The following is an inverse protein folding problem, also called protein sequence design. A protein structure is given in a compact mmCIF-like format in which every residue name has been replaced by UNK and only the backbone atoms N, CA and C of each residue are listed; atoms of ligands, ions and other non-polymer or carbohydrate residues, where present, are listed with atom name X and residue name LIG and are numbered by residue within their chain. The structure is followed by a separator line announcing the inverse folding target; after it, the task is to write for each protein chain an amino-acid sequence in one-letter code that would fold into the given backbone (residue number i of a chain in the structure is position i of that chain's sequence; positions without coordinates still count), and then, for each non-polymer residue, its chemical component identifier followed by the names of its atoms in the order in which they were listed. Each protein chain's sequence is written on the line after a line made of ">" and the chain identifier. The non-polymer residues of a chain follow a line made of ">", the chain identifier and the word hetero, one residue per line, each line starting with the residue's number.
data_IF_199480148549
#
_entry.id   IF_199480148549
#
_cell.length_a   1.000
_cell.length_b   1.000
_cell.length_c   1.000
_cell.angle_alpha   90.00
_cell.angle_beta   90.00
_cell.angle_gamma   90.00
#
_symmetry.space_group_name_H-M   'P 1'
#
loop_
_entity.id
_entity.type
_entity.pdbx_description
1 polymer ?
#
# COMPACT_ATOMS: atom_id res chain seq x y z
N UNK A 1 4.02 47.48 32.58
CA UNK A 1 3.42 47.34 31.86
C UNK A 1 4.25 47.43 30.51
N UNK A 2 5.30 46.50 30.48
CA UNK A 2 6.13 46.61 29.40
C UNK A 2 6.40 45.05 29.50
N UNK A 3 6.25 44.12 30.56
CA UNK A 3 6.42 42.93 30.58
C UNK A 3 5.31 42.15 30.20
N UNK A 4 4.05 42.93 29.82
CA UNK A 4 2.96 41.96 29.45
C UNK A 4 2.58 42.03 28.20
N UNK A 5 2.79 42.50 27.50
CA UNK A 5 2.99 42.45 25.88
C UNK A 5 4.28 41.51 25.24
N UNK A 6 5.41 41.61 25.98
CA UNK A 6 6.19 40.48 25.42
C UNK A 6 5.92 39.08 25.54
N UNK A 7 4.98 38.32 26.47
CA UNK A 7 3.90 37.16 27.00
C UNK A 7 2.79 36.95 25.83
N UNK A 8 2.37 38.18 25.49
CA UNK A 8 1.37 38.18 24.48
C UNK A 8 1.87 37.63 23.18
N UNK A 9 3.03 38.26 22.59
CA UNK A 9 3.26 37.80 21.46
C UNK A 9 4.09 36.64 21.65
N UNK A 10 4.58 36.58 22.37
CA UNK A 10 5.25 34.90 22.15
C UNK A 10 4.48 33.92 21.81
N UNK A 11 3.80 34.20 22.95
CA UNK A 11 1.93 33.41 22.52
C UNK A 11 1.33 33.56 21.55
N UNK A 12 0.95 34.43 20.67
CA UNK A 12 0.40 34.28 19.70
C UNK A 12 1.43 34.02 18.72
N UNK A 13 2.37 33.81 18.22
CA UNK A 13 3.79 32.98 17.70
C UNK A 13 3.87 31.81 17.10
N UNK A 14 3.08 31.17 18.78
CA UNK A 14 2.71 29.74 18.48
C UNK A 14 1.53 29.12 18.11
N UNK A 15 0.57 30.15 17.50
CA UNK A 15 -0.74 29.77 16.91
C UNK A 15 -0.89 29.72 15.41
N UNK A 16 0.79 30.31 14.76
CA UNK A 16 0.98 30.19 13.24
C UNK A 16 0.84 28.83 13.13
N UNK A 17 -0.50 28.25 12.57
CA UNK A 17 -0.42 27.12 11.19
C UNK A 17 0.21 26.03 11.98
N UNK A 18 -0.70 24.80 12.50
CA UNK A 18 -1.25 23.82 12.47
C UNK A 18 -1.96 23.76 11.14
N UNK A 19 -1.23 23.38 10.17
CA UNK A 19 -1.68 22.99 8.76
C UNK A 19 -2.55 22.21 8.64
N UNK A 20 -4.31 22.06 8.65
CA UNK A 20 -4.82 20.56 8.83
C UNK A 20 -4.13 19.30 7.72
N UNK A 21 -4.08 18.48 8.49
CA UNK A 21 -3.41 17.49 7.22
C UNK A 21 -4.91 17.12 5.87
N UNK A 22 -4.53 17.22 5.01
CA UNK A 22 -4.88 16.95 3.35
C UNK A 22 -4.49 16.12 2.66
N UNK A 23 -5.66 15.52 2.28
CA UNK A 23 -5.33 14.54 0.67
C UNK A 23 -4.56 14.79 -0.44
N UNK A 24 -4.55 16.09 -0.24
CA UNK A 24 -3.32 16.70 -1.55
C UNK A 24 -2.56 16.30 -1.91
N UNK A 25 -2.23 15.49 -3.30
CA UNK A 25 -1.15 14.93 -3.32
C UNK A 25 -0.73 13.51 -3.29
N UNK A 26 -2.24 13.14 -2.25
CA UNK A 26 -1.72 12.10 -1.10
C UNK A 26 -2.29 10.27 -2.52
N UNK A 27 -1.68 9.61 -2.25
CA UNK A 27 -1.19 8.12 -3.23
C UNK A 27 -2.03 7.19 -2.49
N UNK A 28 -2.99 6.74 -2.91
CA UNK A 28 -3.87 5.29 -2.72
C UNK A 28 -2.96 4.01 -3.02
N UNK A 29 -1.71 3.24 -2.47
CA UNK A 29 -1.38 2.02 -3.44
C UNK A 29 -2.63 0.85 -3.23
N UNK A 30 -3.53 0.97 -2.46
CA UNK A 30 -4.58 -0.14 -2.04
C UNK A 30 -5.63 0.11 -1.81
N UNK A 31 -6.30 -0.06 -3.28
CA UNK A 31 -7.71 0.54 -3.31
C UNK A 31 -8.30 -0.17 -3.84
N UNK A 32 -9.74 -1.01 -2.97
CA UNK A 32 -10.89 -2.24 -3.36
C UNK A 32 -11.73 -1.24 -4.22
N UNK A 33 -12.49 -1.90 -5.02
CA UNK A 33 -13.18 -1.28 -5.40
C UNK A 33 -14.46 -2.48 -6.80
N UNK A 34 -15.60 -1.99 -7.11
CA UNK A 34 -16.43 -2.49 -8.40
C UNK A 34 -15.43 -2.01 -9.73
N UNK A 35 -15.28 -2.68 -10.48
CA UNK A 35 -16.28 -4.44 -10.52
C UNK A 35 -14.97 -5.41 -9.96
N UNK A 36 -15.94 -6.34 -8.57
CA UNK A 36 -15.58 -7.21 -8.40
C UNK A 36 -16.18 -8.56 -7.97
N UNK A 37 -15.62 -9.70 -7.78
CA UNK A 37 -15.86 -10.62 -7.71
C UNK A 37 -16.55 -10.69 -6.00
N UNK A 38 -16.69 -9.84 -5.23
CA UNK A 38 -16.93 -9.51 -4.08
C UNK A 38 -17.74 -8.17 -3.53
N UNK A 39 -18.65 -8.23 -2.82
CA UNK A 39 -19.36 -6.63 -2.70
C UNK A 39 -18.49 -5.62 -2.00
N UNK A 40 -18.91 -4.50 -2.83
CA UNK A 40 -17.41 -3.31 -2.48
C UNK A 40 -18.29 -2.15 -2.35
N UNK A 41 -18.17 -1.46 -1.73
CA UNK A 41 -18.75 0.00 -1.36
C UNK A 41 -18.64 0.96 -2.29
N UNK A 42 -18.26 1.06 -3.69
CA UNK A 42 -18.12 2.26 -4.40
C UNK A 42 -17.30 1.52 -5.78
N UNK A 43 -17.85 1.82 -6.82
CA UNK A 43 -17.15 1.53 -8.04
C UNK A 43 -15.95 2.32 -8.53
N UNK A 44 -14.97 1.60 -9.20
CA UNK A 44 -13.63 2.08 -9.61
C UNK A 44 -13.93 3.91 -10.18
N UNK A 45 -14.90 4.25 -10.95
CA UNK A 45 -14.65 5.27 -11.31
C UNK A 45 -15.44 6.30 -10.70
N UNK A 46 -16.06 6.33 -9.85
CA UNK A 46 -16.70 7.24 -9.05
C UNK A 46 -15.84 7.09 -7.52
N UNK A 47 -14.85 6.30 -7.38
CA UNK A 47 -13.91 6.23 -6.80
C UNK A 47 -12.64 7.11 -6.90
N UNK A 48 -12.76 6.81 -8.63
CA UNK A 48 -11.21 8.16 -8.76
C UNK A 48 -12.05 9.20 -8.91
N UNK A 49 -13.24 9.85 -9.55
CA UNK A 49 -13.70 10.80 -9.53
C UNK A 49 -14.04 11.69 -8.03
N UNK A 50 -13.74 10.24 -6.50
CA UNK A 50 -13.84 10.92 -5.17
C UNK A 50 -12.81 11.30 -5.05
N UNK A 51 -11.58 10.39 -5.50
CA UNK A 51 -10.36 10.67 -5.06
C UNK A 51 -9.94 12.11 -5.26
N UNK A 52 -10.10 12.19 -7.05
CA UNK A 52 -9.85 13.32 -7.08
C UNK A 52 -10.65 14.98 -6.61
N UNK A 53 -11.69 14.63 -6.76
CA UNK A 53 -12.24 15.71 -5.92
C UNK A 53 -11.47 15.97 -4.65
N UNK A 54 -10.89 15.34 -3.84
CA UNK A 54 -10.32 15.19 -2.45
C UNK A 54 -9.19 15.73 -2.51
N UNK A 55 -8.29 16.03 -4.07
CA UNK A 55 -6.97 16.38 -4.61
C UNK A 55 -6.13 15.30 -4.56
N UNK A 56 -6.47 14.26 -4.38
CA UNK A 56 -5.71 12.99 -4.15
C UNK A 56 -4.70 13.00 -6.15
N UNK A 57 -3.38 12.42 -5.94
CA UNK A 57 -2.72 12.08 -6.85
C UNK A 57 -3.15 11.28 -7.58
N UNK A 58 -3.16 10.10 -6.89
CA UNK A 58 -3.16 8.49 -7.67
C UNK A 58 -3.96 7.67 -6.76
N UNK A 59 -4.00 6.65 -7.12
CA UNK A 59 -4.81 5.02 -6.79
C UNK A 59 -4.46 4.34 -7.72
N UNK A 60 -4.14 3.30 -7.05
CA UNK A 60 -3.53 1.67 -7.24
C UNK A 60 -5.05 0.68 -7.15
N UNK A 61 -6.02 0.18 -8.30
CA UNK A 61 -6.62 -0.27 -7.83
C UNK A 61 -6.06 -1.89 -7.95
N UNK A 62 -6.97 -2.67 -6.58
CA UNK A 62 -6.89 -4.02 -6.63
C UNK A 62 -8.29 -4.77 -6.05
N UNK A 63 -7.99 -6.14 -6.69
CA UNK A 63 -9.14 -6.90 -6.48
C UNK A 63 -8.05 -8.52 -6.41
N UNK A 64 -8.71 -9.37 -5.76
CA UNK A 64 -8.09 -10.63 -5.46
C UNK A 64 -8.22 -11.60 -6.43
N UNK A 65 -9.25 -11.14 -7.34
CA UNK A 65 -9.77 -12.71 -8.28
C UNK A 65 -9.42 -12.01 -9.37
N UNK A 66 -9.05 -10.96 -10.02
CA UNK A 66 -9.07 -10.77 -11.62
C UNK A 66 -7.65 -9.51 -11.38
N UNK A 67 -6.87 -9.18 -12.42
CA UNK A 67 -5.84 -8.51 -12.72
C UNK A 67 -7.12 -7.00 -13.39
N UNK A 68 -6.09 -5.91 -12.43
CA UNK A 68 -7.38 -4.86 -12.68
C UNK A 68 -6.38 -3.36 -13.66
N UNK A 69 -5.23 -3.99 -14.26
CA UNK A 69 -4.46 -3.08 -15.18
C UNK A 69 -5.58 -2.73 -16.39
N UNK A 70 -6.16 -3.10 -17.17
CA UNK A 70 -7.36 -2.87 -18.27
C UNK A 70 -8.42 -1.89 -17.34
N UNK A 71 -8.84 -2.40 -16.18
CA UNK A 71 -9.85 -1.15 -15.14
C UNK A 71 -9.16 -0.20 -15.26
N UNK A 72 -7.43 0.13 -14.76
CA UNK A 72 -6.98 1.30 -14.80
C UNK A 72 -6.86 2.03 -16.39
N UNK A 73 -7.01 1.66 -17.11
CA UNK A 73 -7.12 1.97 -18.54
C UNK A 73 -8.33 2.77 -18.70
N UNK A 74 -9.38 2.01 -18.70
CA UNK A 74 -10.49 2.60 -18.53
C UNK A 74 -10.93 3.56 -17.67
N UNK A 75 -10.57 3.38 -16.29
CA UNK A 75 -11.00 4.50 -15.21
C UNK A 75 -10.03 5.67 -15.56
N UNK A 76 -8.55 5.78 -16.41
CA UNK A 76 -8.08 6.82 -16.24
C UNK A 76 -8.64 7.85 -17.40
N UNK A 77 -9.10 7.10 -18.65
CA UNK A 77 -9.82 7.55 -19.71
C UNK A 77 -11.34 8.49 -19.29
N UNK A 78 -11.89 7.98 -18.32
CA UNK A 78 -13.34 8.50 -18.15
C UNK A 78 -13.00 9.77 -16.97
N UNK A 79 -11.99 9.61 -16.18
CA UNK A 79 -11.80 10.31 -15.02
C UNK A 79 -10.06 11.45 -15.47
N UNK A 80 -10.18 12.10 -16.58
CA UNK A 80 -9.03 12.62 -16.79
C UNK A 80 -8.68 13.39 -15.22
N UNK A 81 -6.97 13.61 -15.37
CA UNK A 81 -6.73 14.58 -14.26
C UNK A 81 -6.37 13.71 -12.67
N UNK A 82 -6.49 12.37 -12.59
CA UNK A 82 -5.87 11.25 -11.43
C UNK A 82 -5.18 10.37 -12.49
N UNK A 83 -4.34 9.86 -11.52
CA UNK A 83 -3.33 8.87 -12.41
C UNK A 83 -3.99 7.63 -11.34
N UNK A 84 -4.40 6.78 -12.13
CA UNK A 84 -4.76 5.10 -11.61
C UNK A 84 -4.20 3.99 -12.81
N UNK A 85 -3.71 3.40 -11.72
CA UNK A 85 -2.40 2.45 -11.90
C UNK A 85 -3.58 1.08 -10.95
N UNK A 86 -3.15 -0.34 -11.93
CA UNK A 86 -3.53 -1.44 -11.71
C UNK A 86 -2.84 -2.33 -11.61
N UNK A 87 -3.19 -3.49 -10.94
CA UNK A 87 -1.90 -4.79 -10.77
C UNK A 87 -3.13 -6.13 -10.73
N UNK A 88 -2.06 -7.00 -10.03
CA UNK A 88 -2.32 -8.33 -10.27
C UNK A 88 -2.20 -9.34 -9.10
N UNK A 89 -3.17 -9.80 -8.13
CA UNK A 89 -2.84 -10.49 -7.00
C UNK A 89 -2.74 -12.32 -7.72
N UNK A 90 -1.50 -12.71 -6.97
CA UNK A 90 -1.28 -14.16 -7.95
C UNK A 90 -1.92 -15.09 -7.08
N UNK A 91 -3.31 -15.17 -6.58
CA UNK A 91 -4.02 -16.06 -6.39
C UNK A 91 -4.59 -16.80 -6.88
N UNK A 92 -4.94 -18.09 -6.90
CA UNK A 92 -5.72 -19.49 -7.33
C UNK A 92 -6.24 -18.85 -8.53
N UNK A 93 -7.59 -17.88 -8.86
CA UNK A 93 -8.65 -17.56 -9.80
C UNK A 93 -8.05 -17.31 -10.64
N UNK A 94 -6.45 -16.74 -10.35
CA UNK A 94 -5.45 -16.33 -11.70
C UNK A 94 -4.43 -16.94 -12.33
N UNK A 95 -4.35 -18.41 -11.56
CA UNK A 95 -3.80 -19.41 -12.18
C UNK A 95 -2.67 -19.58 -10.96
N UNK A 96 -2.60 -18.99 -9.78
CA UNK A 96 -1.93 -18.87 -8.96
C UNK A 96 -0.64 -18.33 -9.20
N UNK A 97 0.75 -18.38 -8.79
CA UNK A 97 1.72 -18.06 -9.02
C UNK A 97 1.94 -18.30 -10.45
N UNK A 98 1.53 -17.11 -11.17
CA UNK A 98 1.78 -17.54 -12.77
C UNK A 98 2.35 -15.89 -13.23
N UNK A 99 3.45 -16.45 -13.59
CA UNK A 99 4.63 -15.45 -14.67
C UNK A 99 3.93 -14.94 -15.92
N UNK A 100 3.25 -15.60 -16.76
CA UNK A 100 2.89 -15.19 -17.55
C UNK A 100 1.74 -14.58 -17.46
N UNK A 101 0.99 -14.77 -16.75
CA UNK A 101 -0.29 -13.18 -16.40
C UNK A 101 0.45 -12.41 -16.07
N UNK A 102 1.61 -12.51 -15.04
CA UNK A 102 2.32 -10.71 -15.31
C UNK A 102 2.84 -10.15 -15.80
N UNK A 103 3.53 -11.05 -16.93
CA UNK A 103 4.21 -10.53 -18.30
C UNK A 103 3.08 -10.25 -19.26
N UNK A 104 2.21 -10.88 -19.16
CA UNK A 104 0.68 -10.41 -20.35
C UNK A 104 0.62 -8.71 -19.15
N UNK A 105 0.01 -8.68 -18.14
CA UNK A 105 -0.19 -7.72 -17.90
C UNK A 105 0.58 -6.64 -18.07
N UNK A 106 1.62 -6.55 -18.11
CA UNK A 106 2.81 -5.33 -18.79
C UNK A 106 2.21 -4.71 -19.63
N UNK A 107 2.06 -5.55 -20.92
CA UNK A 107 1.60 -5.80 -22.10
C UNK A 107 0.21 -4.98 -22.32
N UNK A 108 -0.43 -4.09 -21.21
CA UNK A 108 -1.73 -3.73 -21.61
C UNK A 108 -1.68 -2.36 -21.73
N UNK A 109 -2.06 -1.92 -22.43
CA UNK A 109 -1.91 -0.52 -23.34
C UNK A 109 -1.87 0.72 -22.40
N UNK A 110 -1.07 1.24 -22.66
CA UNK A 110 -0.60 2.70 -21.27
C UNK A 110 0.20 1.95 -20.10
N UNK A 111 0.70 0.91 -19.93
CA UNK A 111 1.60 0.61 -18.67
C UNK A 111 1.28 1.07 -17.28
N UNK A 112 -0.42 0.71 -17.08
CA UNK A 112 -0.84 0.95 -15.75
C UNK A 112 -0.94 -0.38 -15.22
N UNK A 113 -0.22 -1.09 -15.48
CA UNK A 113 0.12 -2.53 -14.67
C UNK A 113 1.03 -2.33 -14.08
N UNK A 114 1.17 -1.55 -12.75
CA UNK A 114 2.37 -1.61 -12.01
C UNK A 114 2.22 -2.48 -10.91
N UNK A 115 1.84 -3.13 -10.31
CA UNK A 115 1.76 -3.87 -8.80
C UNK A 115 1.50 -5.32 -8.93
N UNK A 116 2.54 -5.80 -8.47
CA UNK A 116 1.93 -7.57 -8.40
C UNK A 116 2.15 -7.66 -7.16
N UNK A 117 1.06 -8.13 -6.53
CA UNK A 117 0.92 -8.64 -4.91
C UNK A 117 1.31 -10.44 -5.49
N UNK A 118 2.02 -10.87 -4.75
CA UNK A 118 2.09 -12.23 -4.05
C UNK A 118 0.91 -12.89 -3.72
N UNK A 119 0.79 -14.02 -3.63
CA UNK A 119 -0.59 -14.51 -3.13
C UNK A 119 -1.15 -13.83 -1.94
N UNK A 120 -2.70 -13.69 -1.70
CA UNK A 120 -3.13 -13.12 -0.66
C UNK A 120 -4.18 -14.00 -0.02
N UNK A 121 -5.37 -14.36 -0.54
CA UNK A 121 -6.50 -14.86 0.40
C UNK A 121 -5.71 -16.23 -0.05
N UNK A 122 -5.28 -16.75 -1.24
CA UNK A 122 -4.92 -18.15 -1.26
C UNK A 122 -3.40 -18.70 -0.89
N UNK A 123 -3.02 -17.35 -0.23
CA UNK A 123 -1.29 -17.91 0.31
C UNK A 123 -0.96 -18.66 1.48
N UNK A 124 -0.21 -19.87 1.50
CA UNK A 124 -0.01 -20.41 2.38
C UNK A 124 -0.22 -20.33 4.00
N UNK A 125 0.21 -19.03 4.26
CA UNK A 125 0.19 -18.14 5.93
C UNK A 125 -1.14 -18.31 5.90
N UNK A 126 -2.46 -18.00 5.05
CA UNK A 126 -3.80 -17.53 4.92
C UNK A 126 -4.76 -19.06 4.76
N UNK A 127 -4.35 -19.22 3.57
CA UNK A 127 -5.11 -20.62 3.63
C UNK A 127 -4.97 -21.72 3.68
N UNK A 128 -3.37 -21.98 3.75
CA UNK A 128 -3.30 -23.27 5.04
C UNK A 128 -3.41 -23.60 6.02
N UNK A 129 -3.79 -22.25 6.98
CA UNK A 129 -4.03 -22.56 8.40
C UNK A 129 -5.34 -23.01 8.47
N UNK A 130 -5.84 -22.84 7.28
CA UNK A 130 -7.39 -23.16 7.48
C UNK A 130 -8.05 -24.94 6.38
N UNK A 131 -6.71 -25.26 6.34
CA UNK A 131 -6.88 -25.95 5.24
C UNK A 131 -7.42 -25.89 4.10
N UNK A 132 -7.26 -24.87 3.58
CA UNK A 132 -7.84 -24.99 1.82
C UNK A 132 -6.82 -24.70 1.19
N UNK A 133 -7.16 -24.81 -0.64
CA UNK A 133 -6.03 -25.19 -1.45
C UNK A 133 -5.18 -23.45 -1.28
N UNK A 134 -4.28 -23.47 -1.49
CA UNK A 134 -2.62 -22.17 -1.62
C UNK A 134 -2.11 -22.56 -3.00
N UNK A 135 -1.36 -21.31 -2.82
CA UNK A 135 -0.45 -21.20 -3.58
C UNK A 135 0.82 -20.79 -3.17
N UNK A 136 1.81 -21.53 -2.68
CA UNK A 136 2.93 -21.26 -2.22
C UNK A 136 3.68 -20.79 -2.79
N UNK A 137 4.72 -20.09 -2.08
CA UNK A 137 5.58 -18.87 -2.28
C UNK A 137 6.83 -18.95 -1.72
N UNK A 138 7.32 -19.86 -1.18
CA UNK A 138 8.56 -20.41 -0.30
C UNK A 138 8.43 -21.74 -0.39
N UNK A 139 9.70 -22.66 -0.60
CA UNK A 139 9.68 -24.17 -0.36
C UNK A 139 11.07 -24.03 0.05
N UNK A 140 11.78 -25.05 1.65
CA UNK A 140 12.79 -25.19 1.86
C UNK A 140 13.93 -24.53 1.94
N UNK A 141 13.33 -23.34 2.65
CA UNK A 141 13.63 -21.84 2.57
C UNK A 141 14.55 -20.96 1.81
N UNK A 142 13.91 -20.92 0.48
CA UNK A 142 14.01 -20.72 -1.06
C UNK A 142 12.86 -20.16 -1.67
N UNK A 143 12.60 -19.29 -2.02
CA UNK A 143 11.72 -18.64 -3.02
C UNK A 143 11.19 -20.25 -3.93
N UNK A 144 9.70 -20.32 -4.63
CA UNK A 144 9.79 -21.42 -5.67
C UNK A 144 10.36 -20.92 -7.11
N UNK A 145 10.64 -21.72 -8.31
CA UNK A 145 10.81 -21.09 -9.12
C UNK A 145 9.95 -20.37 -9.84
N UNK A 146 8.59 -20.66 -9.78
CA UNK A 146 7.61 -19.52 -10.38
C UNK A 146 7.60 -18.03 -9.67
N UNK A 147 7.83 -17.60 -8.39
CA UNK A 147 8.56 -16.72 -7.39
C UNK A 147 9.38 -15.97 -7.94
N UNK A 148 10.98 -16.41 -8.16
CA UNK A 148 11.82 -16.65 -9.07
C UNK A 148 11.12 -15.45 -10.51
N UNK A 149 10.56 -16.60 -11.33
CA UNK A 149 10.25 -16.08 -12.40
C UNK A 149 9.29 -14.51 -12.15
N UNK A 150 8.54 -14.44 -11.43
CA UNK A 150 7.70 -13.16 -10.90
C UNK A 150 8.83 -12.29 -10.69
N UNK A 151 9.61 -12.35 -9.74
CA UNK A 151 10.72 -11.61 -9.64
C UNK A 151 11.19 -11.18 -10.36
N UNK A 152 12.17 -11.32 -11.45
CA UNK A 152 12.70 -11.36 -12.44
C UNK A 152 12.05 -10.74 -13.55
N UNK A 153 10.39 -10.63 -13.84
CA UNK A 153 9.63 -9.65 -14.75
C UNK A 153 9.71 -8.53 -14.07
N UNK A 154 9.45 -8.51 -12.46
CA UNK A 154 9.14 -7.20 -12.12
C UNK A 154 9.83 -6.48 -11.93
N UNK A 155 12.00 -6.54 -11.96
CA UNK A 155 12.60 -6.22 -11.88
C UNK A 155 12.92 -5.81 -13.65
N UNK A 156 12.47 -6.63 -14.68
CA UNK A 156 13.15 -6.09 -15.68
C UNK A 156 11.68 -4.87 -16.01
N UNK A 157 10.63 -4.56 -15.52
CA UNK A 157 9.66 -3.78 -15.93
C UNK A 157 9.66 -2.72 -14.86
N UNK A 158 10.43 -2.81 -13.69
CA UNK A 158 9.88 -2.31 -12.77
C UNK A 158 8.87 -1.78 -12.57
N UNK A 159 8.27 -2.99 -12.12
CA UNK A 159 6.97 -3.04 -11.37
C UNK A 159 7.21 -2.76 -9.74
N UNK A 160 5.94 -2.53 -9.05
CA UNK A 160 6.01 -3.04 -7.29
C UNK A 160 5.89 -4.33 -7.14
N UNK A 161 6.69 -4.81 -6.34
CA UNK A 161 6.66 -6.38 -5.99
C UNK A 161 6.15 -6.04 -4.44
N UNK A 162 4.87 -6.74 -4.28
CA UNK A 162 4.49 -6.94 -2.95
C UNK A 162 4.30 -8.19 -2.43
N UNK A 163 4.24 -8.46 -1.47
CA UNK A 163 4.41 -10.21 -0.24
C UNK A 163 3.46 -10.85 -0.12
N UNK A 164 1.86 -10.24 -0.61
CA UNK A 164 0.80 -10.23 -0.44
C UNK A 164 0.68 -10.68 0.90
N UNK A 165 -0.18 -12.15 1.09
CA UNK A 165 -0.27 -12.52 2.41
C UNK A 165 0.45 -13.42 2.85
N UNK A 166 1.85 -13.39 2.56
CA UNK A 166 3.26 -14.28 2.76
C UNK A 166 3.56 -14.00 4.90
N UNK A 167 3.52 -14.87 5.50
CA UNK A 167 3.90 -15.06 6.74
C UNK A 167 5.34 -14.08 6.91
N UNK A 168 5.66 -13.63 7.73
CA UNK A 168 7.36 -12.83 8.42
C UNK A 168 7.83 -13.32 7.87
N UNK A 169 8.37 -14.71 8.25
CA UNK A 169 9.42 -15.28 7.27
C UNK A 169 9.34 -15.46 5.90
N UNK A 170 8.69 -15.56 5.38
CA UNK A 170 8.06 -16.23 4.04
C UNK A 170 8.57 -14.68 3.21
N UNK A 171 8.15 -13.27 3.97
CA UNK A 171 8.14 -11.97 3.38
C UNK A 171 9.92 -11.37 3.06
N UNK A 172 10.85 -12.05 4.53
CA UNK A 172 11.41 -11.77 4.38
C UNK A 172 12.77 -12.52 3.61
N UNK A 173 12.61 -13.71 3.18
CA UNK A 173 12.98 -14.26 2.09
C UNK A 173 12.72 -13.94 0.66
N UNK A 174 11.52 -13.30 0.31
CA UNK A 174 11.11 -12.90 -0.99
C UNK A 174 11.79 -11.60 -0.93
N UNK A 175 11.69 -10.52 -0.60
CA UNK A 175 12.65 -9.69 -0.17
C UNK A 175 14.28 -9.49 -0.49
N UNK A 176 14.67 -10.62 0.22
CA UNK A 176 16.15 -10.89 0.07
C UNK A 176 16.30 -11.43 -1.60
N UNK A 177 15.70 -11.89 -1.90
CA UNK A 177 15.71 -12.84 -3.31
C UNK A 177 14.99 -11.52 -4.47
N UNK A 178 13.92 -11.04 -4.30
CA UNK A 178 13.84 -9.57 -4.68
C UNK A 178 15.13 -8.68 -4.93
N UNK A 179 15.44 -8.30 -3.93
CA UNK A 179 16.94 -7.60 -3.82
C UNK A 179 17.94 -8.07 -4.66
N UNK A 180 18.19 -9.33 -4.19
CA UNK A 180 19.09 -9.31 -5.37
C UNK A 180 19.04 -9.71 -6.50
N UNK A 181 17.90 -9.98 -7.44
CA UNK A 181 17.46 -10.14 -8.60
C UNK A 181 17.05 -8.58 -9.48
N UNK A 182 17.22 -7.80 -8.40
CA UNK A 182 17.19 -6.06 -8.70
C UNK A 182 16.09 -5.90 -8.71
N UNK A 183 15.03 -6.33 -8.19
CA UNK A 183 13.64 -5.42 -7.75
C UNK A 183 14.24 -3.99 -7.20
N UNK A 184 13.91 -2.88 -7.84
CA UNK A 184 13.95 -1.38 -6.55
C UNK A 184 12.68 -1.35 -5.83
N UNK A 185 11.39 -1.68 -6.64
CA UNK A 185 9.87 -2.04 -5.61
C UNK A 185 9.41 -2.87 -4.77
N UNK A 186 10.10 -3.34 -3.70
CA UNK A 186 9.50 -4.27 -2.96
C UNK A 186 9.09 -3.44 -1.71
N UNK A 187 7.71 -3.81 -1.63
CA UNK A 187 7.16 -3.57 -0.71
C UNK A 187 6.44 -5.09 0.50
N UNK A 188 5.70 -4.93 1.73
CA UNK A 188 5.40 -5.82 2.32
C UNK A 188 3.70 -5.18 2.51
N UNK A 189 2.97 -5.94 1.93
CA UNK A 189 1.50 -5.84 2.06
C UNK A 189 1.48 -5.94 3.35
N UNK A 190 0.44 -4.51 3.94
CA UNK A 190 -0.37 -4.40 4.62
C UNK A 190 0.34 -5.30 6.22
N UNK A 191 1.62 -4.49 6.44
CA UNK A 191 2.70 -5.73 7.52
C UNK A 191 1.72 -5.74 8.69
N UNK A 192 1.21 -5.14 9.16
CA UNK A 192 0.65 -5.42 10.58
C UNK A 192 -0.73 -5.80 10.85
N UNK A 193 -1.34 -6.29 9.79
CA UNK A 193 -2.31 -6.52 10.05
C UNK A 193 -2.19 -8.01 9.85
N UNK A 194 -3.78 -8.35 10.76
CA UNK A 194 -3.41 -10.23 11.17
C UNK A 194 -3.41 -11.15 10.07
N UNK A 195 -3.65 -10.84 8.38
CA UNK A 195 -2.93 -11.75 7.67
C UNK A 195 -1.64 -12.22 7.39
N UNK A 196 -0.87 -10.95 8.06
CA UNK A 196 0.61 -11.09 8.03
C UNK A 196 1.09 -11.35 9.65
N UNK A 197 0.99 -9.80 10.22
CA UNK A 197 1.17 -10.40 11.34
C UNK A 197 2.84 -9.80 11.65
N UNK A 198 3.65 -8.79 10.95
CA UNK A 198 4.86 -8.85 11.21
C UNK A 198 5.40 -7.85 12.53
N UNK A 199 6.07 -8.84 13.17
CA UNK A 199 6.90 -7.72 14.56
C UNK A 199 7.49 -6.40 13.61
N UNK A 200 7.83 -5.76 14.35
CA UNK A 200 8.26 -4.38 14.76
C UNK A 200 10.26 -4.98 14.24
N UNK A 201 10.46 -5.68 14.86
CA UNK A 201 11.64 -6.25 14.31
C UNK A 201 11.88 -6.60 13.06
N UNK A 202 10.59 -7.12 12.77
CA UNK A 202 10.85 -7.91 11.29
C UNK A 202 10.86 -6.53 10.17
N UNK A 203 9.62 -5.70 10.71
CA UNK A 203 9.49 -4.65 9.42
C UNK A 203 10.91 -4.08 9.58
N UNK A 204 11.69 -4.12 10.97
CA UNK A 204 12.97 -3.10 10.85
C UNK A 204 14.12 -3.95 9.91
N UNK A 205 13.70 -5.56 10.08
CA UNK A 205 14.94 -6.38 9.03
C UNK A 205 14.04 -5.88 7.74
N UNK A 206 13.04 -6.18 6.88
CA UNK A 206 12.68 -5.41 5.86
C UNK A 206 13.33 -4.24 5.31
N UNK A 207 12.66 -3.14 6.36
CA UNK A 207 13.25 -1.92 5.98
C UNK A 207 15.07 -2.01 5.59
N UNK A 208 15.64 -2.74 6.62
CA UNK A 208 16.80 -2.66 6.60
C UNK A 208 17.77 -3.05 4.74
N UNK A 209 16.69 -3.93 4.17
CA UNK A 209 17.14 -4.35 3.28
C UNK A 209 16.41 -3.57 2.10
N UNK A 210 15.83 -2.99 2.49
CA UNK A 210 15.26 -1.70 1.21
C UNK A 210 13.63 -1.55 0.88
N UNK A 211 12.97 -2.31 1.35
CA UNK A 211 11.69 -2.82 1.12
C UNK A 211 10.75 -2.01 2.07
N UNK A 212 9.99 -1.37 1.54
CA UNK A 212 8.61 -0.58 1.87
C UNK A 212 7.77 -1.11 3.19
N UNK A 213 7.53 -0.62 3.57
CA UNK A 213 5.79 -1.51 4.71
C UNK A 213 4.66 -0.71 4.50
N UNK A 214 4.20 -1.75 3.91
CA UNK A 214 2.28 -1.03 3.78
C UNK A 214 1.89 -0.82 5.35
N UNK A 215 1.56 0.57 5.91
CA UNK A 215 0.31 0.22 6.93
C UNK A 215 -1.19 0.85 6.22
N UNK A 216 -1.93 -0.23 6.49
CA UNK A 216 -3.47 0.21 5.98
C UNK A 216 -4.43 1.06 6.60
N UNK A 217 -5.54 1.44 6.60
CA UNK A 217 -6.60 1.79 7.73
C UNK A 217 -6.83 1.29 8.56
N UNK A 218 -6.79 1.93 9.90
CA UNK A 218 -7.25 1.48 10.91
C UNK A 218 -7.88 2.12 11.72
N UNK A 219 -9.05 1.71 12.80
CA UNK A 219 -9.50 3.01 12.78
C UNK A 219 -9.03 3.84 14.34
N UNK A 220 -8.88 5.05 14.57
CA UNK A 220 -8.02 5.89 15.28
C UNK A 220 -8.85 4.96 16.75
N UNK A 221 -7.60 5.28 17.48
CA UNK A 221 -7.84 4.75 19.20
C UNK A 221 -7.97 3.42 19.30
N UNK A 222 -7.82 2.80 18.69
CA UNK A 222 -7.57 1.41 18.82
C UNK A 222 -6.18 1.17 18.86
N UNK A 223 -6.57 -0.13 19.29
CA UNK A 223 -4.74 -0.82 19.75
C UNK A 223 -3.38 -0.78 18.37
N UNK A 224 -3.66 -1.24 17.37
CA UNK A 224 -3.75 -1.34 16.05
C UNK A 224 -3.14 0.24 15.60
N UNK A 225 -3.91 0.82 15.97
CA UNK A 225 -3.61 2.46 15.43
C UNK A 225 -2.44 2.84 16.71
N UNK A 226 -2.36 2.55 17.56
CA UNK A 226 -1.24 2.48 18.63
C UNK A 226 0.08 2.07 18.38
N UNK A 227 -0.28 0.41 18.10
CA UNK A 227 1.06 -0.31 17.39
C UNK A 227 1.87 0.48 16.10
N UNK A 228 0.78 1.28 15.42
CA UNK A 228 1.34 1.73 14.00
C UNK A 228 2.30 2.83 14.26
N UNK A 229 1.96 4.11 15.39
CA UNK A 229 2.30 5.22 15.99
C UNK A 229 3.75 4.46 16.25
N UNK A 230 3.68 3.52 17.01
CA UNK A 230 5.01 2.77 17.58
C UNK A 230 5.95 2.60 16.49
N UNK A 231 5.20 1.40 15.42
CA UNK A 231 5.99 1.09 14.45
C UNK A 231 6.50 1.52 13.43
N UNK A 232 5.83 3.11 13.22
CA UNK A 232 6.26 4.53 12.33
C UNK A 232 7.31 5.53 13.07
N UNK A 233 7.86 5.28 14.58
CA UNK A 233 8.53 6.00 14.87
C UNK A 233 9.94 4.65 15.11
N UNK A 234 9.75 3.61 15.06
CA UNK A 234 11.08 2.49 15.12
C UNK A 234 11.16 2.12 14.12
N UNK A 235 10.57 1.90 12.73
CA UNK A 235 11.05 1.45 11.34
C UNK A 235 11.48 3.41 10.23
N UNK A 236 10.89 4.05 10.58
CA UNK A 236 11.24 5.46 10.32
C UNK A 236 10.13 5.71 8.75
N UNK A 237 9.85 7.07 8.86
CA UNK A 237 8.93 7.01 7.91
C UNK A 237 9.10 6.72 6.13
N UNK A 238 10.28 6.93 6.02
CA UNK A 238 11.45 6.88 4.77
C UNK A 238 11.20 5.77 4.28
N UNK A 239 10.43 4.73 5.37
CA UNK A 239 10.37 3.06 4.75
C UNK A 239 8.78 2.74 4.50
N UNK A 240 7.72 3.59 5.07
CA UNK A 240 6.44 3.76 5.46
C UNK A 240 5.60 3.81 3.90
N UNK A 241 4.50 3.38 3.59
CA UNK A 241 3.43 3.88 2.88
C UNK A 241 2.32 4.01 3.88
N UNK A 242 1.54 4.61 3.67
CA UNK A 242 0.19 5.04 3.77
C UNK A 242 -0.95 4.35 3.11
N UNK A 243 -1.31 3.59 2.72
CA UNK A 243 -2.51 2.73 2.10
C UNK A 243 -4.26 2.79 2.48
N UNK A 244 -5.16 2.70 1.94
CA UNK A 244 -6.11 2.51 2.34
C UNK A 244 -6.92 0.76 2.93
N UNK A 245 -6.71 0.33 1.63
CA UNK A 245 -7.05 -1.01 1.99
C UNK A 245 -8.86 -1.37 2.01
N UNK A 246 -9.52 -0.27 2.01
CA UNK A 246 -10.39 0.03 1.70
C UNK A 246 -11.42 0.02 0.73
N UNK A 247 -12.43 -0.26 0.56
CA UNK A 247 -13.80 -0.61 -0.26
C UNK A 247 -14.65 -1.70 0.27
N UNK A 248 -14.60 -2.29 1.41
CA UNK A 248 -15.44 -2.80 1.76
C UNK A 248 -17.18 -2.50 2.61
N UNK A 249 -17.85 -2.78 1.96
CA UNK A 249 -19.33 -2.29 2.01
C UNK A 249 -19.59 -1.00 3.51
N UNK A 250 -19.13 -2.04 4.63
CA UNK A 250 -19.32 -1.62 5.76
C UNK A 250 -18.03 -0.59 6.74
N UNK A 251 -16.95 -0.38 5.31
CA UNK A 251 -16.10 1.04 6.12
C UNK A 251 -16.04 2.08 5.26
N UNK A 252 -15.46 3.35 5.62
CA UNK A 252 -15.15 4.26 5.40
C UNK A 252 -15.03 3.95 3.90
N UNK A 253 -15.05 5.48 2.99
CA UNK A 253 -14.73 5.59 1.67
C UNK A 253 -13.88 5.92 1.79
N UNK A 254 -12.28 4.96 1.00
CA UNK A 254 -10.84 5.41 0.65
C UNK A 254 -10.41 6.88 1.54
N UNK A 255 -10.89 8.13 0.67
CA UNK A 255 -10.45 9.38 1.20
C UNK A 255 -10.79 9.55 2.57
N UNK A 256 -11.48 8.87 3.07
CA UNK A 256 -12.43 9.78 4.01
C UNK A 256 -11.68 8.72 5.30
N UNK A 257 -11.45 7.51 5.16
CA UNK A 257 -10.67 6.51 5.82
C UNK A 257 -9.22 7.09 5.77
N UNK A 258 -8.50 7.21 4.54
CA UNK A 258 -7.34 8.00 5.08
C UNK A 258 -7.02 9.32 5.54
N UNK A 259 -7.79 9.73 5.12
CA UNK A 259 -7.87 11.74 5.51
C UNK A 259 -8.13 11.61 7.12
N UNK A 260 -8.86 10.61 7.70
CA UNK A 260 -8.68 9.99 9.26
C UNK A 260 -7.74 9.43 10.11
N UNK A 261 -7.10 8.40 9.26
CA UNK A 261 -5.48 7.87 9.73
C UNK A 261 -5.06 8.74 9.95
N UNK A 262 -4.43 10.26 8.86
CA UNK A 262 -3.53 11.16 8.65
C UNK A 262 -4.13 11.97 9.85
N UNK A 263 -4.96 12.34 10.13
CA UNK A 263 -5.34 13.46 11.51
C UNK A 263 -5.41 12.45 12.93
N UNK A 264 -5.43 11.17 12.89
CA UNK A 264 -5.03 10.38 13.90
C UNK A 264 -2.96 10.34 14.44
N UNK A 265 -2.84 10.25 13.36
CA UNK A 265 -1.26 10.38 13.42
C UNK A 265 -0.34 11.91 13.70
N UNK A 266 -1.25 12.39 13.02
CA UNK A 266 -1.00 13.92 13.24
C UNK A 266 -1.26 14.43 15.10
N UNK A 267 -2.62 13.49 15.18
CA UNK A 267 -2.42 14.24 16.85
C UNK A 267 -1.59 12.94 17.97
N UNK A 268 -1.13 12.38 17.51
CA UNK A 268 -0.03 11.48 17.96
C UNK A 268 1.71 12.09 17.62
N UNK A 269 1.60 12.87 17.63
CA UNK A 269 3.03 13.92 17.02
C UNK A 269 3.97 13.60 16.14
N UNK A 270 3.09 12.72 14.94
CA UNK A 270 3.91 12.04 13.75
C UNK A 270 3.45 13.30 13.05
N UNK A 271 5.07 14.00 12.29
CA UNK A 271 4.91 15.44 12.30
C UNK A 271 3.97 15.53 10.49
N UNK A 272 3.20 16.35 10.51
CA UNK A 272 3.00 16.77 8.92
C UNK A 272 3.98 16.12 7.54
N UNK A 273 5.02 16.57 7.82
CA UNK A 273 6.15 16.19 6.87
C UNK A 273 6.54 14.56 6.76
N UNK A 274 6.32 13.83 7.94
CA UNK A 274 6.70 12.61 7.61
C UNK A 274 5.11 11.58 7.18
N UNK A 275 3.87 12.49 7.99
CA UNK A 275 2.44 11.79 7.03
C UNK A 275 3.03 11.92 5.27
N UNK A 276 3.18 13.05 5.11
CA UNK A 276 3.44 13.63 3.83
C UNK A 276 4.35 12.80 3.33
N UNK A 277 5.48 12.33 3.95
CA UNK A 277 6.60 11.11 2.86
C UNK A 277 5.90 10.09 3.18
N UNK A 278 5.06 9.77 3.16
CA UNK A 278 4.49 8.03 3.66
C UNK A 278 3.31 8.29 3.13
N UNK A 279 2.79 9.25 2.42
CA UNK A 279 0.79 9.24 1.78
C UNK A 279 1.41 9.68 0.67
N UNK A 280 2.93 10.62 -0.02
CA UNK A 280 2.70 10.87 -0.90
C UNK A 280 4.11 10.80 -1.97
N UNK A 281 5.42 10.91 -0.80
CA UNK A 281 6.29 10.96 -1.66
C UNK A 281 7.06 9.55 -1.79
N UNK A 282 6.54 8.27 -0.96
CA UNK A 282 6.94 7.03 -0.33
C UNK A 282 6.29 6.12 -1.70
N UNK A 283 4.77 6.45 -1.80
CA UNK A 283 4.25 5.82 -2.72
C UNK A 283 4.50 6.44 -4.31
N UNK A 284 4.93 7.74 -4.81
CA UNK A 284 5.33 8.28 -5.87
C UNK A 284 6.37 7.33 -6.27
N UNK A 285 7.69 7.46 -5.50
CA UNK A 285 8.75 6.98 -5.34
C UNK A 285 8.36 5.21 -6.28
N UNK A 286 7.57 4.56 -5.53
CA UNK A 286 7.50 3.38 -5.71
C UNK A 286 6.95 2.82 -7.28
N UNK A 287 5.57 3.98 -7.47
CA UNK A 287 5.22 3.98 -9.00
C UNK A 287 5.70 4.56 -10.11
N UNK A 288 7.22 5.36 -9.92
CA UNK A 288 7.63 5.80 -10.60
C UNK A 288 7.30 7.03 -11.02
N UNK A 289 6.68 7.72 -10.34
CA UNK A 289 5.76 9.20 -10.42
C UNK A 289 6.99 10.21 -9.75
N UNK A 290 7.13 11.47 -10.55
CA UNK A 290 8.00 12.62 -11.11
C UNK A 290 6.96 13.52 -9.89
#
# INVERSE_FOLDING_TARGET
>A
MKTLYVLIIVLALRIASARAQTLNGAIDMHAHSYPDGVPRSIDAVDLAKLAKSRGMRALVLKNHYEPTASLATIVRKEVPGIEVFGGISLDLTVGGVNPAAVEWMTKVKGGYGKVVWLPTYDSENQAGRSGRPFSPVVRNGAVTPEVSQVIAIAAKNNLVLETGHSSPAEALIIIREAKRQGVQNVMVTHAMSASVNMSIADMQAAAKMGAYLELTFVRPGSDAAEAYVKAIRAVGPEFIVLSSDLGQANNPLHPDGLLTMYQYLASQDISIADIDRMAKVNPAKLLGLK
#
